data_IF_481333613954
#
_entry.id   IF_481333613954
#
_cell.length_a   1.000
_cell.length_b   1.000
_cell.length_c   1.000
_cell.angle_alpha   90.00
_cell.angle_beta   90.00
_cell.angle_gamma   90.00
#
_symmetry.space_group_name_H-M   'P 1'
#
loop_
_entity.id
_entity.type
_entity.pdbx_description
1 polymer ?
#
# COMPACT_ATOMS: atom_id res chain seq x y z
N UNK A 1 1.40 -3.51 7.80
CA UNK A 1 0.48 -3.28 6.79
C UNK A 1 -0.79 -3.22 8.13
N UNK A 2 -1.30 -2.33 8.83
CA UNK A 2 -2.29 -2.56 10.27
C UNK A 2 -3.25 -2.85 9.78
N UNK A 3 -4.11 -4.52 10.22
CA UNK A 3 -5.16 -4.99 10.44
C UNK A 3 -6.15 -4.40 11.53
N UNK A 4 -6.52 -3.46 11.41
CA UNK A 4 -7.84 -3.68 12.18
C UNK A 4 -8.85 -4.64 12.65
N UNK A 5 -8.70 -4.82 14.00
CA UNK A 5 -9.75 -6.09 14.76
C UNK A 5 -11.33 -5.90 14.35
N UNK A 6 -12.03 -6.72 13.73
CA UNK A 6 -13.23 -6.11 13.47
C UNK A 6 -13.85 -7.79 13.30
N UNK A 7 -15.52 -7.79 14.00
CA UNK A 7 -16.51 -8.42 13.75
C UNK A 7 -17.44 -8.44 13.06
N UNK A 8 -17.69 -9.41 11.71
CA UNK A 8 -18.64 -9.77 11.08
C UNK A 8 -18.65 -8.31 10.33
N UNK A 9 -17.77 -7.76 9.72
CA UNK A 9 -17.83 -6.75 9.09
C UNK A 9 -17.92 -7.01 7.76
N UNK A 10 -18.67 -6.17 6.27
CA UNK A 10 -18.37 -6.79 5.26
C UNK A 10 -17.32 -5.97 4.69
N UNK A 11 -16.48 -7.12 4.39
CA UNK A 11 -15.16 -7.67 3.72
C UNK A 11 -14.91 -5.82 2.22
N UNK A 12 -15.58 -5.72 1.56
CA UNK A 12 -15.94 -4.76 0.84
C UNK A 12 -15.22 -3.41 1.59
N UNK A 13 -15.63 -3.41 2.68
CA UNK A 13 -15.39 -2.00 3.55
C UNK A 13 -14.13 -1.57 4.26
N UNK A 14 -13.26 -2.99 4.06
CA UNK A 14 -11.77 -2.94 4.31
C UNK A 14 -10.95 -2.94 3.71
N UNK A 15 -10.61 -1.95 3.62
CA UNK A 15 -9.39 -1.43 2.55
C UNK A 15 -8.03 -2.07 2.42
N UNK A 16 -7.24 -2.09 3.19
CA UNK A 16 -6.83 -3.74 3.02
C UNK A 16 -6.46 -4.81 2.69
N UNK A 17 -7.94 -5.39 2.95
CA UNK A 17 -8.26 -6.62 2.54
C UNK A 17 -7.89 -7.63 1.67
N UNK A 18 -8.04 -6.79 0.52
CA UNK A 18 -7.50 -7.37 -0.97
C UNK A 18 -5.94 -7.56 -1.30
N UNK A 19 -5.22 -7.11 -0.07
CA UNK A 19 -3.87 -6.82 -0.34
C UNK A 19 -3.57 -8.30 0.28
N UNK A 20 -4.18 -8.86 1.45
CA UNK A 20 -3.78 -10.35 2.27
C UNK A 20 -4.25 -11.03 1.34
N UNK A 21 -3.74 -12.14 0.11
CA UNK A 21 -4.43 -12.76 -0.56
C UNK A 21 -3.82 -14.43 -0.01
N UNK A 22 -2.39 -14.11 1.16
CA UNK A 22 -1.78 -15.86 1.23
C UNK A 22 -2.43 -16.26 2.23
N UNK A 23 -2.18 -17.41 2.38
CA UNK A 23 -3.36 -18.37 3.12
C UNK A 23 -2.50 -18.42 4.58
N UNK A 24 -1.70 -17.81 5.05
CA UNK A 24 -1.35 -17.80 6.64
C UNK A 24 -2.36 -16.94 7.36
N UNK A 25 -2.62 -17.60 8.28
CA UNK A 25 -3.63 -16.69 9.42
C UNK A 25 -5.11 -16.69 8.77
N UNK A 26 -5.77 -17.78 7.93
CA UNK A 26 -6.83 -17.23 7.29
C UNK A 26 -7.66 -18.85 7.47
N UNK A 27 -8.98 -18.70 8.19
CA UNK A 27 -10.13 -20.01 7.72
C UNK A 27 -10.98 -19.31 7.33
N UNK A 28 -11.85 -20.11 6.30
CA UNK A 28 -12.82 -20.72 5.47
C UNK A 28 -13.53 -21.54 5.90
N UNK A 29 -14.77 -21.08 6.11
CA UNK A 29 -16.11 -22.44 6.55
C UNK A 29 -15.88 -22.99 5.50
N UNK A 30 -15.58 -24.74 5.57
CA UNK A 30 -15.58 -25.59 4.68
C UNK A 30 -16.90 -25.50 3.92
N UNK A 31 -17.93 -25.34 4.25
CA UNK A 31 -19.52 -25.59 3.58
C UNK A 31 -19.09 -24.73 2.58
N UNK A 32 -18.65 -23.62 2.35
CA UNK A 32 -18.60 -22.27 1.30
C UNK A 32 -17.62 -23.35 0.22
N UNK A 33 -16.62 -23.58 0.70
CA UNK A 33 -15.22 -24.25 -0.46
C UNK A 33 -16.28 -25.57 -1.26
N UNK A 34 -16.82 -26.02 -0.27
CA UNK A 34 -17.94 -27.34 -0.95
C UNK A 34 -19.08 -27.05 -1.63
N UNK A 35 -19.67 -25.89 -1.56
CA UNK A 35 -20.99 -25.60 -2.31
C UNK A 35 -20.73 -24.87 -3.32
N UNK A 36 -19.54 -24.46 -3.42
CA UNK A 36 -19.16 -23.54 -3.93
C UNK A 36 -17.65 -24.06 -5.23
N UNK A 37 -17.37 -24.94 -4.73
CA UNK A 37 -16.19 -25.76 -5.75
C UNK A 37 -14.94 -25.05 -5.74
N UNK A 38 -14.85 -24.53 -4.77
CA UNK A 38 -13.45 -23.34 -4.54
C UNK A 38 -12.34 -24.48 -4.40
N UNK A 39 -11.59 -24.37 -5.42
CA UNK A 39 -9.87 -25.55 -4.98
C UNK A 39 -9.38 -23.93 -5.35
N UNK A 40 -7.75 -24.87 -4.92
CA UNK A 40 -6.66 -24.37 -5.54
C UNK A 40 -6.46 -25.08 -6.73
N UNK A 41 -6.01 -23.84 -8.16
CA UNK A 41 -5.29 -24.33 -8.82
C UNK A 41 -4.05 -25.04 -9.12
N UNK A 42 -3.62 -26.13 -9.86
CA UNK A 42 -2.83 -27.24 -9.34
C UNK A 42 -1.73 -26.48 -10.86
N UNK A 43 -2.31 -26.40 -11.88
CA UNK A 43 -1.96 -25.67 -13.11
C UNK A 43 -1.08 -24.36 -12.45
N UNK A 44 -0.80 -23.58 -11.47
CA UNK A 44 -0.09 -22.57 -11.19
C UNK A 44 1.28 -23.34 -10.38
N UNK A 45 2.11 -22.56 -10.54
CA UNK A 45 3.35 -22.79 -9.50
C UNK A 45 3.36 -21.93 -8.47
N UNK A 46 2.62 -20.54 -9.12
CA UNK A 46 2.98 -19.64 -7.96
C UNK A 46 1.46 -18.65 -8.15
N UNK A 47 1.11 -18.12 -6.90
CA UNK A 47 0.03 -16.92 -7.01
C UNK A 47 -1.43 -17.83 -7.25
N UNK A 48 -1.55 -19.12 -6.70
CA UNK A 48 -2.59 -19.68 -6.93
C UNK A 48 -3.41 -19.83 -5.45
N UNK A 49 -3.25 -19.22 -4.24
CA UNK A 49 -3.80 -18.88 -3.19
C UNK A 49 -4.14 -17.20 -3.51
N UNK A 50 -3.99 -16.48 -4.60
CA UNK A 50 -4.40 -15.12 -4.42
C UNK A 50 -5.77 -15.27 -5.30
N UNK A 51 -6.12 -16.48 -6.24
CA UNK A 51 -7.26 -16.90 -6.96
C UNK A 51 -8.07 -17.70 -6.27
N UNK A 52 -7.83 -18.35 -5.40
CA UNK A 52 -8.58 -19.19 -4.11
C UNK A 52 -9.37 -18.40 -3.86
N UNK A 53 -8.17 -17.34 -2.56
CA UNK A 53 -9.16 -16.57 -1.65
C UNK A 53 -10.04 -15.19 -2.29
N UNK A 54 -9.80 -14.79 -3.68
CA UNK A 54 -10.02 -13.95 -4.46
C UNK A 54 -11.49 -15.07 -4.70
N UNK A 55 -11.60 -16.19 -5.25
CA UNK A 55 -13.14 -17.08 -5.46
C UNK A 55 -13.67 -16.96 -3.88
N UNK A 56 -13.05 -17.40 -2.72
CA UNK A 56 -13.61 -17.58 -1.57
C UNK A 56 -14.36 -15.92 -1.50
N UNK A 57 -13.58 -14.79 -1.54
CA UNK A 57 -14.03 -13.18 -1.19
C UNK A 57 -15.28 -12.94 -2.03
N UNK A 58 -15.50 -13.80 -3.09
CA UNK A 58 -16.36 -13.40 -4.56
C UNK A 58 -18.49 -14.31 -3.68
N UNK A 59 -18.05 -15.30 -2.60
CA UNK A 59 -18.76 -16.24 -2.04
C UNK A 59 -19.08 -15.68 -0.30
N UNK A 60 -18.56 -14.74 0.10
CA UNK A 60 -18.89 -14.50 1.50
C UNK A 60 -19.24 -12.51 1.49
N UNK A 61 -19.85 -12.55 2.55
CA UNK A 61 -20.10 -11.12 2.46
C UNK A 61 -19.70 -10.66 4.00
N UNK A 62 -19.21 -11.38 4.81
CA UNK A 62 -18.64 -10.54 6.18
C UNK A 62 -17.52 -11.63 6.45
N UNK A 63 -16.65 -10.95 6.73
CA UNK A 63 -15.11 -11.56 7.44
C UNK A 63 -14.57 -10.80 9.17
N UNK A 64 -14.69 -11.58 10.25
CA UNK A 64 -13.69 -11.42 10.98
C UNK A 64 -12.54 -11.48 10.96
N UNK A 65 -11.71 -10.46 11.32
CA UNK A 65 -10.25 -10.05 11.41
C UNK A 65 -9.62 -10.00 13.13
N UNK A 66 -9.13 -10.90 13.65
CA UNK A 66 -8.17 -10.49 15.08
C UNK A 66 -6.94 -10.54 14.67
N UNK A 67 -6.69 -9.46 15.90
CA UNK A 67 -5.11 -9.15 16.12
C UNK A 67 -4.24 -10.90 16.78
N UNK A 68 -4.81 -11.56 17.37
CA UNK A 68 -4.23 -12.90 17.76
C UNK A 68 -3.10 -13.74 16.49
N UNK A 69 -1.99 -13.61 17.08
CA UNK A 69 -1.50 -14.78 16.58
C UNK A 69 -1.99 -15.98 16.34
N UNK A 70 -1.73 -16.15 15.21
CA UNK A 70 -2.42 -17.46 14.37
C UNK A 70 -1.23 -18.42 13.74
N UNK A 71 -0.30 -18.07 13.47
CA UNK A 71 0.87 -18.59 12.75
C UNK A 71 2.04 -18.19 12.88
N UNK A 72 3.22 -18.98 13.17
CA UNK A 72 4.57 -18.30 12.77
C UNK A 72 4.95 -18.36 11.70
N UNK A 73 5.79 -17.91 11.14
CA UNK A 73 6.40 -17.64 9.63
C UNK A 73 7.94 -18.06 9.90
N UNK A 74 8.40 -19.18 9.73
CA UNK A 74 10.23 -19.34 9.64
C UNK A 74 9.99 -18.74 8.34
N UNK A 75 11.23 -17.70 8.66
CA UNK A 75 12.06 -17.15 7.76
C UNK A 75 13.89 -17.09 8.03
N UNK A 76 14.42 -18.57 8.04
CA UNK A 76 15.17 -18.87 8.22
C UNK A 76 16.29 -18.97 6.63
N UNK A 77 17.28 -18.72 6.68
CA UNK A 77 17.94 -18.94 5.20
C UNK A 77 17.84 -20.51 4.46
N UNK A 78 17.48 -21.01 5.62
CA UNK A 78 17.68 -22.73 5.17
C UNK A 78 15.98 -22.74 4.42
N UNK A 79 15.05 -21.96 4.31
CA UNK A 79 13.56 -22.23 4.14
C UNK A 79 13.75 -21.79 2.76
N UNK A 80 13.44 -23.05 1.78
CA UNK A 80 13.10 -23.45 0.65
C UNK A 80 11.95 -22.92 0.26
N UNK A 81 11.22 -21.93 0.38
CA UNK A 81 9.62 -21.58 0.14
C UNK A 81 9.90 -21.68 -1.48
N UNK A 82 8.68 -21.53 -1.98
CA UNK A 82 8.21 -21.57 -3.54
C UNK A 82 7.96 -20.25 -3.93
N UNK A 83 8.11 -19.40 -3.35
CA UNK A 83 8.25 -17.73 -3.40
C UNK A 83 9.94 -17.21 -3.64
N UNK A 84 11.00 -17.83 -3.20
CA UNK A 84 12.03 -18.02 -2.92
C UNK A 84 12.31 -19.09 -4.62
N UNK A 85 12.07 -19.99 -4.98
CA UNK A 85 12.23 -20.89 -5.65
C UNK A 85 11.65 -20.46 -7.26
N UNK A 86 10.60 -19.56 -7.40
CA UNK A 86 10.16 -19.31 -8.70
C UNK A 86 10.47 -18.10 -9.23
N UNK A 87 10.44 -17.93 -10.21
CA UNK A 87 11.88 -16.73 -10.82
C UNK A 87 10.27 -15.83 -11.07
N UNK A 88 10.92 -14.36 -11.70
CA UNK A 88 10.15 -13.49 -11.78
C UNK A 88 8.94 -13.49 -12.39
N UNK A 89 9.67 -13.83 -14.08
CA UNK A 89 8.57 -14.01 -15.08
C UNK A 89 7.42 -14.78 -14.35
N UNK A 90 7.43 -16.05 -14.12
CA UNK A 90 6.70 -16.74 -13.83
C UNK A 90 5.70 -16.60 -12.76
N UNK A 91 6.42 -15.28 -12.11
CA UNK A 91 5.21 -14.58 -11.17
C UNK A 91 4.37 -13.96 -11.91
N UNK A 92 5.11 -13.21 -12.84
CA UNK A 92 4.15 -11.86 -14.16
C UNK A 92 3.15 -13.29 -14.41
N UNK A 93 4.09 -14.06 -15.23
CA UNK A 93 2.73 -14.67 -15.68
C UNK A 93 1.32 -15.84 -15.18
N UNK A 94 1.72 -15.72 -13.67
CA UNK A 94 0.70 -15.88 -12.77
C UNK A 94 -0.52 -14.93 -12.20
N UNK A 95 0.37 -13.70 -12.79
CA UNK A 95 -0.66 -12.81 -12.48
C UNK A 95 -1.26 -12.41 -13.56
N UNK A 96 -0.73 -12.37 -14.76
CA UNK A 96 -1.70 -12.11 -15.70
C UNK A 96 -3.17 -13.31 -15.85
N UNK A 97 -2.93 -14.72 -15.02
CA UNK A 97 -3.70 -15.74 -14.45
C UNK A 97 -4.66 -14.96 -13.66
N UNK A 98 -4.29 -14.65 -12.72
CA UNK A 98 -4.82 -13.64 -11.78
C UNK A 98 -6.06 -12.89 -12.45
N UNK A 99 -5.26 -11.68 -13.19
CA UNK A 99 -6.33 -10.61 -13.95
C UNK A 99 -7.08 -11.38 -14.56
N UNK A 100 -7.46 -12.27 -15.61
CA UNK A 100 -8.13 -12.96 -16.11
C UNK A 100 -9.38 -13.38 -15.83
N UNK A 101 -9.09 -14.52 -14.45
CA UNK A 101 -10.07 -14.59 -13.34
C UNK A 101 -10.72 -13.23 -12.34
N UNK A 102 -9.90 -12.52 -12.69
CA UNK A 102 -10.53 -11.11 -12.15
C UNK A 102 -11.70 -10.38 -12.95
N UNK A 103 -11.12 -10.50 -13.87
CA UNK A 103 -12.17 -10.37 -15.09
C UNK A 103 -13.73 -11.10 -14.86
N UNK A 104 -13.60 -11.96 -14.27
CA UNK A 104 -14.86 -12.88 -14.80
C UNK A 104 -15.61 -12.77 -13.16
N UNK A 105 -15.24 -11.81 -12.08
CA UNK A 105 -15.88 -11.71 -11.30
C UNK A 105 -17.14 -10.80 -11.21
N UNK A 106 -18.54 -11.37 -10.82
CA UNK A 106 -19.70 -10.73 -10.67
C UNK A 106 -19.93 -9.15 -9.98
N UNK A 107 -19.06 -9.07 -8.94
CA UNK A 107 -19.40 -7.86 -8.04
C UNK A 107 -18.10 -6.95 -9.41
N UNK A 108 -19.06 -5.98 -9.64
CA UNK A 108 -18.09 -4.36 -9.59
C UNK A 108 -17.41 -3.89 -9.02
N UNK A 109 -17.44 -3.81 -7.86
CA UNK A 109 -16.74 -3.10 -6.32
C UNK A 109 -15.83 -4.29 -6.43
N UNK A 110 -15.66 -5.39 -6.42
CA UNK A 110 -14.56 -6.64 -5.72
C UNK A 110 -14.11 -5.93 -6.99
N UNK A 111 -14.04 -6.53 -8.31
CA UNK A 111 -13.33 -6.71 -9.56
C UNK A 111 -12.28 -5.75 -9.68
N UNK A 112 -13.06 -4.32 -9.69
CA UNK A 112 -12.67 -3.26 -9.53
C UNK A 112 -11.40 -3.37 -8.62
N UNK A 113 -11.14 -3.22 -6.98
CA UNK A 113 -10.62 -3.64 -6.26
C UNK A 113 -9.51 -4.42 -6.44
N UNK A 114 -9.83 -5.85 -7.25
CA UNK A 114 -8.82 -7.01 -7.33
C UNK A 114 -7.73 -6.02 -8.98
N UNK A 115 -8.34 -5.84 -9.59
CA UNK A 115 -7.71 -4.88 -11.00
C UNK A 115 -7.03 -4.03 -10.47
N UNK A 116 -7.39 -3.10 -9.56
CA UNK A 116 -6.49 -2.00 -8.76
C UNK A 116 -5.05 -2.70 -8.74
N UNK A 117 -4.93 -3.46 -7.38
CA UNK A 117 -4.58 -4.33 -7.03
C UNK A 117 -3.64 -5.14 -7.60
N UNK A 118 -4.12 -5.68 -9.00
CA UNK A 118 -2.94 -5.91 -10.17
C UNK A 118 -2.19 -5.43 -11.06
N UNK A 119 -2.73 -4.29 -11.53
CA UNK A 119 -2.32 -3.27 -12.35
C UNK A 119 -1.26 -2.33 -11.12
N UNK A 120 -1.68 -2.08 -9.80
CA UNK A 120 -0.49 -1.38 -9.07
C UNK A 120 0.56 -2.07 -8.08
N UNK A 121 -0.05 -2.95 -7.58
CA UNK A 121 0.47 -3.98 -6.44
C UNK A 121 1.43 -5.14 -6.86
N UNK A 122 0.70 -6.10 -7.59
CA UNK A 122 1.37 -7.23 -8.21
C UNK A 122 2.36 -6.74 -9.22
N UNK A 123 1.75 -6.05 -10.44
CA UNK A 123 2.58 -5.37 -11.41
C UNK A 123 4.09 -4.12 -11.17
N UNK A 124 3.20 -3.22 -11.11
CA UNK A 124 4.30 -1.77 -11.16
C UNK A 124 5.12 -1.55 -10.28
N UNK A 125 4.46 -2.48 -8.44
CA UNK A 125 5.35 -2.18 -7.68
C UNK A 125 6.31 -2.94 -7.26
N UNK A 126 6.49 -4.22 -7.89
CA UNK A 126 6.96 -5.64 -7.72
C UNK A 126 8.62 -5.32 -8.79
N UNK A 127 8.09 -4.56 -10.33
CA UNK A 127 8.78 -4.38 -11.04
C UNK A 127 9.91 -3.21 -10.25
N UNK A 128 9.44 -2.32 -9.78
CA UNK A 128 10.39 -1.55 -8.48
C UNK A 128 10.85 -2.55 -8.00
N UNK A 129 11.75 -2.89 -7.83
CA UNK A 129 12.63 -4.06 -7.02
C UNK A 129 14.07 -4.42 -7.81
N UNK A 130 14.94 -4.46 -6.78
CA UNK A 130 16.31 -4.68 -7.16
C UNK A 130 16.50 -6.23 -7.57
N UNK A 131 15.11 -7.05 -7.97
CA UNK A 131 15.25 -8.29 -8.39
C UNK A 131 15.29 -7.80 -10.25
N UNK A 132 14.29 -6.99 -10.34
CA UNK A 132 13.96 -6.80 -11.75
C UNK A 132 15.33 -6.30 -12.29
N UNK A 133 15.91 -4.99 -11.77
CA UNK A 133 17.04 -4.44 -11.75
C UNK A 133 18.28 -5.54 -12.78
N UNK A 134 18.93 -6.64 -11.90
CA UNK A 134 19.58 -7.48 -11.85
C UNK A 134 19.25 -8.70 -12.87
N UNK A 135 17.69 -8.98 -13.94
CA UNK A 135 17.29 -9.18 -14.85
C UNK A 135 18.54 -9.19 -15.56
N UNK A 136 18.57 -9.94 -17.14
CA UNK A 136 19.06 -9.58 -18.28
C UNK A 136 17.70 -8.95 -19.01
N UNK A 137 18.46 -8.30 -20.11
CA UNK A 137 17.63 -7.63 -21.08
C UNK A 137 16.08 -8.06 -21.34
N UNK A 138 16.43 -9.35 -22.15
CA UNK A 138 15.45 -10.06 -22.36
C UNK A 138 14.25 -10.65 -21.33
N UNK A 139 15.02 -11.07 -20.69
CA UNK A 139 13.75 -11.11 -19.40
C UNK A 139 13.12 -9.52 -18.97
N UNK A 140 13.73 -8.54 -18.87
CA UNK A 140 13.02 -7.41 -18.53
C UNK A 140 12.20 -7.35 -19.89
N UNK A 141 12.48 -7.08 -20.75
CA UNK A 141 11.35 -6.94 -22.46
C UNK A 141 10.61 -8.11 -22.15
N UNK A 142 10.40 -9.43 -21.83
CA UNK A 142 9.58 -10.28 -21.60
C UNK A 142 8.50 -10.04 -20.35
N UNK A 143 8.77 -9.27 -19.34
CA UNK A 143 8.28 -8.88 -18.60
C UNK A 143 7.48 -7.75 -18.81
N UNK A 144 7.99 -6.90 -19.44
CA UNK A 144 7.32 -5.32 -20.08
C UNK A 144 6.45 -5.65 -21.10
N UNK A 145 6.44 -7.10 -22.35
CA UNK A 145 5.39 -7.74 -22.54
C UNK A 145 4.35 -8.02 -22.24
N UNK A 146 4.52 -8.70 -20.93
CA UNK A 146 3.11 -9.41 -20.38
C UNK A 146 2.46 -8.25 -19.21
N UNK A 147 3.12 -7.66 -19.02
CA UNK A 147 2.64 -6.32 -18.45
C UNK A 147 1.93 -5.27 -19.26
N UNK A 148 2.20 -5.08 -20.65
CA UNK A 148 2.01 -4.08 -21.63
C UNK A 148 0.38 -5.09 -21.91
N UNK A 149 0.75 -6.57 -22.16
CA UNK A 149 -0.73 -7.68 -22.26
C UNK A 149 -1.71 -6.84 -21.58
N UNK A 150 -1.21 -7.01 -20.05
CA UNK A 150 -2.38 -7.03 -19.36
C UNK A 150 -3.07 -5.57 -19.43
N UNK A 151 -2.35 -4.62 -19.54
CA UNK A 151 -2.65 -2.79 -19.24
C UNK A 151 -3.03 -2.77 -20.53
N UNK A 152 -3.06 -3.35 -21.52
CA UNK A 152 -4.05 -3.08 -23.42
C UNK A 152 -5.23 -3.93 -23.77
N UNK A 153 -5.11 -4.74 -22.53
CA UNK A 153 -6.18 -5.68 -22.73
C UNK A 153 -7.48 -4.75 -22.99
N UNK A 154 -8.77 -5.32 -23.92
CA UNK A 154 -9.62 -4.65 -24.26
C UNK A 154 -10.63 -4.24 -22.88
N UNK A 155 -10.85 -5.13 -22.18
CA UNK A 155 -12.08 -5.45 -21.27
C UNK A 155 -11.75 -4.37 -19.83
N UNK A 156 -10.24 -3.99 -20.19
CA UNK A 156 -9.35 -2.59 -18.90
C UNK A 156 -10.23 -2.04 -19.17
N UNK A 157 -10.95 -1.45 -18.04
CA UNK A 157 -11.67 -0.12 -18.08
C UNK A 157 -10.35 1.66 -17.61
N UNK A 158 -10.70 2.25 -18.85
CA UNK A 158 -9.42 3.49 -18.36
C UNK A 158 -9.77 4.15 -16.78
N UNK A 159 -11.03 4.22 -16.36
CA UNK A 159 -10.93 4.70 -15.37
C UNK A 159 -10.41 3.93 -13.92
N UNK A 160 -9.82 2.84 -14.22
CA UNK A 160 -9.00 2.10 -13.09
C UNK A 160 -7.55 2.55 -13.58
N UNK A 161 -6.85 2.70 -14.38
CA UNK A 161 -5.77 3.40 -14.92
C UNK A 161 -5.33 4.29 -13.84
N UNK A 162 -6.57 5.09 -14.11
CA UNK A 162 -6.41 6.69 -13.38
C UNK A 162 -6.47 6.93 -11.87
N UNK A 163 -6.56 5.45 -11.04
CA UNK A 163 -6.57 5.36 -9.90
C UNK A 163 -5.19 4.79 -9.09
N UNK A 164 -4.29 4.25 -10.39
CA UNK A 164 -3.24 4.08 -9.73
C UNK A 164 -2.10 5.24 -9.76
N UNK A 165 -0.66 5.00 -8.72
CA UNK A 165 -0.38 6.17 -7.47
C UNK A 165 0.02 6.94 -8.98
N UNK A 166 0.17 8.61 -9.21
CA UNK A 166 0.79 9.10 -10.05
C UNK A 166 2.25 9.05 -10.00
N UNK A 167 3.19 8.47 -9.39
CA UNK A 167 4.47 8.31 -9.43
C UNK A 167 4.90 7.17 -10.64
N UNK A 168 3.78 6.59 -10.91
CA UNK A 168 3.76 5.14 -11.72
C UNK A 168 3.33 6.00 -13.47
N UNK A 169 2.87 7.72 -13.15
CA UNK A 169 2.61 8.12 -14.49
C UNK A 169 3.62 7.88 -15.97
N UNK A 170 5.13 7.71 -16.00
CA UNK A 170 6.03 7.75 -16.41
C UNK A 170 5.87 6.44 -17.16
N UNK A 171 6.37 5.36 -16.24
CA UNK A 171 5.50 4.01 -16.68
C UNK A 171 4.07 3.50 -17.29
N UNK A 172 3.37 4.24 -17.09
CA UNK A 172 2.09 3.86 -17.95
C UNK A 172 2.15 4.67 -19.00
N UNK A 173 2.56 5.77 -19.65
CA UNK A 173 2.54 6.59 -20.97
C UNK A 173 3.95 5.65 -21.54
N UNK A 174 5.15 5.23 -20.94
CA UNK A 174 5.86 3.98 -21.74
C UNK A 174 4.61 2.68 -21.68
N UNK A 175 4.31 2.16 -21.38
CA UNK A 175 3.56 1.06 -21.85
C UNK A 175 2.37 1.40 -23.12
N UNK A 176 1.44 2.59 -22.61
CA UNK A 176 1.05 2.63 -23.83
C UNK A 176 1.28 3.28 -25.11
N UNK A 177 2.57 3.35 -25.32
CA UNK A 177 3.46 3.86 -26.38
C UNK A 177 3.97 3.00 -26.94
N UNK A 178 4.78 1.77 -26.29
CA UNK A 178 4.72 0.52 -26.21
C UNK A 178 6.91 0.65 -26.81
N UNK A 179 6.60 1.47 -25.50
CA UNK A 179 8.41 1.75 -25.05
C UNK A 179 8.96 1.41 -24.06
N UNK A 180 9.50 0.64 -24.52
CA UNK A 180 10.03 -0.43 -23.52
C UNK A 180 11.58 0.32 -22.93
N UNK A 181 12.44 0.97 -23.56
CA UNK A 181 13.31 1.59 -23.06
C UNK A 181 12.92 2.50 -22.72
N UNK A 182 11.48 3.41 -22.44
CA UNK A 182 11.56 4.31 -21.47
C UNK A 182 10.73 3.65 -20.08
N UNK A 183 10.48 2.31 -20.27
CA UNK A 183 9.73 1.80 -19.15
C UNK A 183 10.77 1.60 -18.32
N UNK A 184 11.88 0.77 -18.91
CA UNK A 184 12.96 0.18 -18.11
C UNK A 184 14.10 1.09 -17.13
N UNK A 185 14.12 2.19 -18.27
CA UNK A 185 15.27 3.58 -17.75
C UNK A 185 14.18 4.22 -16.58
N UNK A 186 12.35 4.08 -16.35
CA UNK A 186 11.79 4.71 -15.56
C UNK A 186 12.61 3.99 -14.24
N UNK A 187 12.33 2.81 -14.34
CA UNK A 187 12.29 1.79 -12.87
C UNK A 187 13.84 1.82 -12.56
N UNK A 188 14.87 1.89 -13.33
CA UNK A 188 16.29 1.89 -13.17
C UNK A 188 16.79 3.26 -12.30
N UNK A 189 16.11 4.40 -12.79
CA UNK A 189 15.76 6.08 -12.57
C UNK A 189 15.01 6.19 -11.24
N UNK A 190 14.18 5.52 -11.02
CA UNK A 190 13.38 5.39 -9.68
C UNK A 190 13.95 4.29 -8.42
N UNK A 191 15.10 3.28 -8.45
CA UNK A 191 15.41 2.53 -7.98
C UNK A 191 16.69 3.05 -7.61
N UNK A 192 17.81 3.73 -8.77
CA UNK A 192 18.91 3.94 -8.30
C UNK A 192 19.26 5.30 -9.19
N UNK A 193 18.60 5.67 -9.63
CA UNK A 193 19.29 6.97 -10.79
C UNK A 193 19.51 8.59 -9.62
N UNK A 194 19.87 9.15 -10.12
CA UNK A 194 19.93 10.46 -9.18
C UNK A 194 18.90 11.24 -9.18
N UNK A 195 18.30 11.59 -8.13
CA UNK A 195 16.57 12.83 -7.85
C UNK A 195 17.03 13.93 -7.49
N UNK A 196 16.92 15.29 -8.50
CA UNK A 196 17.08 16.02 -8.12
C UNK A 196 15.43 16.79 -7.68
N UNK A 197 15.78 17.30 -6.41
CA UNK A 197 14.46 17.73 -5.77
C UNK A 197 14.31 18.93 -6.41
N UNK A 198 13.15 19.19 -6.72
CA UNK A 198 12.57 20.65 -7.35
C UNK A 198 11.02 20.96 -6.80
N UNK A 199 10.40 22.47 -6.85
CA UNK A 199 9.55 22.50 -6.20
C UNK A 199 8.53 23.20 -7.38
N UNK A 200 7.40 22.58 -7.14
CA UNK A 200 6.20 23.12 -7.95
C UNK A 200 5.83 24.77 -7.90
N UNK A 201 4.59 25.49 -8.87
CA UNK A 201 4.68 26.40 -8.57
C UNK A 201 3.85 26.83 -7.07
N UNK A 202 3.55 25.56 -6.58
CA UNK A 202 2.87 25.83 -5.21
C UNK A 202 3.65 25.45 -3.81
N UNK A 203 4.83 25.17 -4.01
CA UNK A 203 6.41 25.15 -3.14
C UNK A 203 6.01 23.54 -2.78
N UNK A 204 5.78 22.97 -3.29
CA UNK A 204 5.16 21.24 -3.08
C UNK A 204 6.76 20.52 -3.32
N UNK A 205 6.99 19.40 -3.29
CA UNK A 205 8.26 19.25 -3.89
C UNK A 205 7.93 17.93 -4.85
N UNK A 206 8.67 17.84 -6.06
CA UNK A 206 9.29 16.88 -6.83
C UNK A 206 10.12 16.67 -7.07
N UNK A 207 10.61 15.45 -7.19
CA UNK A 207 11.50 14.37 -7.98
C UNK A 207 12.08 14.36 -9.10
N UNK A 208 12.81 14.98 -9.71
CA UNK A 208 13.24 14.89 -11.28
C UNK A 208 14.33 14.04 -11.67
N UNK A 209 14.25 13.29 -13.11
CA UNK A 209 15.80 12.97 -13.19
C UNK A 209 16.39 13.90 -14.10
N UNK A 210 17.60 13.70 -14.17
CA UNK A 210 18.66 14.18 -14.88
C UNK A 210 19.14 13.44 -15.70
N UNK A 211 18.88 12.58 -16.24
CA UNK A 211 18.83 11.40 -17.79
C UNK A 211 18.00 12.18 -18.93
N UNK A 212 18.46 11.94 -19.81
CA UNK A 212 17.78 11.92 -20.97
C UNK A 212 16.43 11.93 -21.47
N UNK A 213 15.96 10.61 -20.56
CA UNK A 213 14.07 10.95 -20.16
C UNK A 213 13.62 11.78 -18.97
N UNK A 214 13.04 13.20 -19.08
CA UNK A 214 12.58 14.20 -18.09
C UNK A 214 11.30 13.06 -17.14
N UNK A 215 12.05 12.58 -16.10
CA UNK A 215 11.06 11.79 -15.44
C UNK A 215 10.94 13.03 -13.80
N UNK A 216 9.46 12.74 -13.76
CA UNK A 216 8.56 13.37 -12.69
C UNK A 216 7.80 12.49 -11.53
N UNK A 217 8.33 12.92 -10.30
CA UNK A 217 7.20 11.70 -9.36
C UNK A 217 6.97 13.14 -8.68
N UNK A 218 5.57 13.38 -7.99
CA UNK A 218 5.14 14.07 -7.09
C UNK A 218 5.32 13.44 -5.56
N UNK A 219 6.10 14.08 -4.77
CA UNK A 219 6.63 13.26 -3.22
C UNK A 219 5.26 13.71 -2.35
N UNK A 220 4.34 12.39 -2.28
CA UNK A 220 3.38 12.68 -0.59
C UNK A 220 4.22 13.52 0.36
N UNK A 221 3.94 14.36 0.67
CA UNK A 221 5.11 14.73 2.51
C UNK A 221 3.89 15.55 3.27
N UNK A 222 3.62 15.34 4.55
CA UNK A 222 3.03 15.90 5.39
C UNK A 222 3.95 16.26 6.50
N UNK A 223 3.63 17.79 6.59
CA UNK A 223 4.43 18.19 7.79
C UNK A 223 3.71 19.44 8.91
N UNK A 224 4.37 19.20 10.11
CA UNK A 224 3.15 20.22 10.96
C UNK A 224 3.53 21.77 10.61
N UNK A 225 1.99 22.24 10.90
CA UNK A 225 2.05 23.76 10.84
C UNK A 225 2.24 24.04 11.89
N UNK A 226 0.42 23.75 12.49
CA UNK A 226 0.76 24.39 13.96
C UNK A 226 0.39 22.92 15.31
N UNK A 227 0.51 23.54 16.19
CA UNK A 227 -0.01 22.79 17.00
C UNK A 227 -0.64 23.38 18.41
N UNK A 228 -1.95 23.78 18.45
CA UNK A 228 -2.55 23.71 19.62
C UNK A 228 -2.63 22.64 20.59
N UNK A 229 -1.97 23.45 21.94
CA UNK A 229 -2.22 22.57 23.24
C UNK A 229 -3.33 23.11 24.04
N UNK A 230 -3.79 22.39 24.53
CA UNK A 230 -4.86 22.18 25.73
C UNK A 230 -4.29 21.67 27.02
N UNK A 231 -4.89 21.09 28.21
CA UNK A 231 -4.49 20.83 29.11
C UNK A 231 -4.91 19.16 29.12
N UNK A 232 -5.46 18.95 28.23
CA UNK A 232 -6.25 17.58 27.91
C UNK A 232 -5.91 17.13 26.74
N UNK A 233 -5.12 17.93 25.89
CA UNK A 233 -5.00 17.70 24.01
C UNK A 233 -3.95 18.15 23.57
N UNK A 234 -3.77 17.91 22.46
CA UNK A 234 -2.90 18.55 21.11
C UNK A 234 -3.98 18.40 20.35
N UNK A 235 -4.26 19.25 19.63
CA UNK A 235 -4.59 19.42 18.43
C UNK A 235 -3.41 19.92 16.92
N UNK A 236 -3.49 19.13 16.48
CA UNK A 236 -2.46 18.88 15.19
C UNK A 236 -2.66 19.28 14.17
N UNK A 237 -2.44 20.13 13.34
CA UNK A 237 -3.05 20.58 11.88
C UNK A 237 -1.31 20.84 10.90
N UNK A 238 -1.58 19.66 10.28
CA UNK A 238 -0.21 19.43 9.04
C UNK A 238 -0.55 19.75 7.68
N UNK A 239 -0.01 20.28 6.81
CA UNK A 239 0.27 20.28 5.72
C UNK A 239 0.57 19.26 5.03
N UNK A 240 -0.23 19.08 4.03
CA UNK A 240 -0.13 17.60 3.10
C UNK A 240 0.29 18.18 1.50
N UNK A 241 1.09 17.34 0.88
CA UNK A 241 1.51 17.90 -0.17
C UNK A 241 1.05 16.50 -0.94
N UNK A 242 0.41 16.50 -2.24
CA UNK A 242 0.26 15.52 -3.11
C UNK A 242 -0.48 14.51 -2.89
N UNK A 243 -1.29 14.41 -1.68
CA UNK A 243 -2.41 13.59 -1.83
C UNK A 243 -3.64 14.52 -1.49
N UNK A 244 -4.54 13.67 -2.29
CA UNK A 244 -5.77 14.32 -2.27
C UNK A 244 -6.96 14.12 -1.56
N UNK A 245 -7.90 15.14 -0.75
CA UNK A 245 -8.67 14.94 -0.14
C UNK A 245 -9.72 12.87 -0.19
N UNK A 246 -9.99 12.99 -1.33
CA UNK A 246 -10.53 11.84 -1.24
C UNK A 246 -9.81 10.28 -1.19
N UNK A 247 -8.52 10.65 -1.29
CA UNK A 247 -7.34 9.09 -0.91
C UNK A 247 -7.36 9.55 0.36
N UNK A 248 -7.36 10.53 1.65
CA UNK A 248 -7.06 10.29 2.48
C UNK A 248 -7.70 9.39 3.42
N UNK A 249 -7.31 8.87 4.36
CA UNK A 249 -7.92 7.79 5.27
C UNK A 249 -8.26 7.95 6.85
N UNK A 250 -6.76 8.08 7.55
CA UNK A 250 -7.10 8.65 8.86
C UNK A 250 -5.03 8.50 9.26
N UNK A 251 -5.43 9.11 10.38
CA UNK A 251 -3.83 9.21 11.26
C UNK A 251 -3.70 7.75 11.92
N UNK A 252 -2.23 6.94 11.66
CA UNK A 252 -1.97 6.11 12.13
C UNK A 252 -1.04 6.34 12.89
N UNK A 253 -1.37 5.78 14.23
CA UNK A 253 -0.66 5.14 15.67
C UNK A 253 0.34 4.26 15.33
N UNK A 254 0.83 3.98 14.53
CA UNK A 254 1.93 2.41 14.38
C UNK A 254 2.86 2.63 15.69
N UNK A 255 2.60 1.64 16.35
CA UNK A 255 3.32 1.27 17.37
C UNK A 255 4.99 0.13 16.99
N UNK A 256 6.11 0.88 17.54
CA UNK A 256 7.40 0.30 16.75
C UNK A 256 7.60 -1.56 17.48
N UNK A 257 7.23 -1.56 18.36
CA UNK A 257 7.45 -2.77 18.98
C UNK A 257 6.46 -4.10 18.45
N UNK A 258 5.29 -3.70 18.77
CA UNK A 258 4.24 -4.38 18.26
C UNK A 258 2.94 -3.88 17.78
N UNK A 259 2.97 -4.28 16.67
CA UNK A 259 1.59 -3.75 15.73
C UNK A 259 0.34 -3.87 16.36
N UNK A 260 0.01 -5.13 16.66
CA UNK A 260 -1.20 -5.41 18.02
C UNK A 260 -1.80 -4.02 18.38
N UNK A 261 -1.05 -2.99 19.23
CA UNK A 261 -1.43 -2.15 19.35
C UNK A 261 -1.26 -0.80 18.63
N UNK A 262 -1.41 -1.01 17.45
CA UNK A 262 -1.42 -0.08 16.39
C UNK A 262 -3.09 0.54 16.56
N UNK A 263 -3.30 2.01 16.10
CA UNK A 263 -4.07 2.58 16.93
C UNK A 263 -4.38 3.78 15.14
N UNK A 264 -5.74 4.19 14.91
CA UNK A 264 -6.06 4.48 14.07
C UNK A 264 -7.23 5.92 14.45
N UNK A 265 -6.57 7.26 14.18
CA UNK A 265 -7.15 8.52 14.22
C UNK A 265 -7.94 8.99 13.48
N UNK A 266 -9.30 9.26 13.48
CA UNK A 266 -9.90 10.11 12.27
C UNK A 266 -9.44 11.12 12.12
N UNK A 267 -9.11 12.03 11.03
CA UNK A 267 -8.97 13.16 10.60
C UNK A 267 -10.62 13.99 10.83
N UNK A 268 -10.20 15.51 11.60
CA UNK A 268 -11.36 16.28 12.09
C UNK A 268 -11.71 16.99 10.84
N UNK A 269 -10.59 16.79 9.98
CA UNK A 269 -10.74 18.19 8.73
C UNK A 269 -9.74 18.06 7.83
N UNK A 270 -10.27 18.22 6.61
CA UNK A 270 -8.76 18.47 5.89
C UNK A 270 -9.21 19.53 4.63
N UNK A 271 -8.59 20.66 4.73
CA UNK A 271 -9.04 21.83 3.94
C UNK A 271 -7.94 22.75 3.39
N UNK A 272 -8.02 23.17 2.15
CA UNK A 272 -6.67 23.93 1.48
C UNK A 272 -5.21 23.13 1.99
N UNK A 273 -5.32 21.94 1.84
CA UNK A 273 -3.96 21.19 1.74
C UNK A 273 -3.62 20.87 3.71
N UNK A 274 -4.62 21.45 4.51
CA UNK A 274 -4.57 21.13 6.26
C UNK A 274 -5.15 19.99 6.41
N UNK A 275 -4.99 19.52 7.03
CA UNK A 275 -5.07 17.96 7.74
C UNK A 275 -4.91 18.36 8.93
N UNK A 276 -6.61 18.22 9.82
CA UNK A 276 -6.16 18.60 11.04
C UNK A 276 -7.16 17.07 12.03
N UNK A 277 -5.85 16.84 12.88
CA UNK A 277 -6.07 15.37 13.99
C UNK A 277 -5.80 16.12 15.27
N UNK A 278 -6.80 15.34 16.45
CA UNK A 278 -6.54 15.19 17.93
C UNK A 278 -5.91 14.32 18.25
N UNK A 279 -4.98 14.45 19.19
CA UNK A 279 -4.56 13.21 20.49
C UNK A 279 -4.81 14.05 21.59
N UNK A 280 -5.32 13.14 22.53
CA UNK A 280 -6.15 13.57 23.50
C UNK A 280 -5.52 12.80 24.83
N UNK A 281 -6.07 12.95 25.95
CA UNK A 281 -5.48 12.00 27.36
C UNK A 281 -6.12 10.80 27.13
N UNK A 282 -7.95 11.02 26.78
CA UNK A 282 -8.10 9.02 26.89
C UNK A 282 -7.75 8.60 25.96
N UNK A 283 -7.21 8.88 24.60
CA UNK A 283 -6.28 8.52 23.95
C UNK A 283 -5.48 7.74 24.20
N UNK A 284 -4.03 8.47 24.64
CA UNK A 284 -3.03 8.04 25.42
C UNK A 284 -2.90 7.00 26.66
N UNK A 285 -4.34 7.30 27.65
CA UNK A 285 -4.44 6.26 28.49
C UNK A 285 -4.98 5.20 27.84
N UNK A 286 -5.83 4.76 26.89
CA UNK A 286 -6.38 3.55 26.28
C UNK A 286 -5.18 2.99 25.02
N UNK A 287 -3.47 3.71 25.07
CA UNK A 287 -2.86 3.24 24.19
C UNK A 287 -1.86 1.90 25.33
N UNK A 288 -1.24 0.98 24.99
CA UNK A 288 0.00 0.53 25.96
C UNK A 288 1.27 1.49 26.00
N UNK A 289 1.99 1.44 26.77
CA UNK A 289 3.27 1.84 26.98
C UNK A 289 4.41 2.04 25.95
N UNK A 290 4.82 2.46 25.29
CA UNK A 290 5.44 2.69 23.79
C UNK A 290 5.88 4.07 23.11
N UNK A 291 6.24 3.99 21.78
CA UNK A 291 6.41 4.26 20.89
C UNK A 291 6.04 4.42 19.56
N UNK A 292 5.62 5.31 19.62
CA UNK A 292 4.30 5.40 18.27
C UNK A 292 5.07 6.17 17.13
N UNK A 293 5.26 5.69 15.83
CA UNK A 293 5.11 6.49 14.80
C UNK A 293 3.71 7.14 14.29
N UNK A 294 3.75 8.59 13.94
CA UNK A 294 2.30 9.62 14.02
C UNK A 294 2.62 9.38 12.15
N UNK A 295 1.42 8.71 11.67
CA UNK A 295 1.46 8.65 9.81
C UNK A 295 0.43 8.66 9.36
N UNK A 296 0.35 9.09 8.37
CA UNK A 296 -0.93 9.58 7.54
C UNK A 296 -1.34 8.02 7.06
N UNK A 297 -2.20 8.06 6.42
CA UNK A 297 -2.72 6.95 5.64
C UNK A 297 -3.15 7.48 4.67
N UNK A 298 -3.45 7.31 3.81
CA UNK A 298 -4.27 7.37 2.14
C UNK A 298 -3.70 6.32 0.97
N UNK A 299 -4.13 6.25 0.20
CA UNK A 299 -5.04 5.66 -0.81
C UNK A 299 -5.15 4.22 -0.41
N UNK A 300 -5.18 3.02 -0.58
CA UNK A 300 -4.92 1.94 0.19
C UNK A 300 -4.43 1.20 1.14
N UNK A 301 -2.84 1.54 1.09
CA UNK A 301 -2.11 1.17 2.12
C UNK A 301 -0.43 2.07 1.74
N UNK A 302 -0.67 3.28 1.30
CA UNK A 302 0.48 4.00 1.87
C UNK A 302 0.44 4.85 2.87
N UNK A 303 1.73 5.00 3.78
CA UNK A 303 2.27 5.70 4.37
C UNK A 303 2.78 6.86 4.17
N UNK A 304 2.82 8.36 4.72
CA UNK A 304 3.18 9.32 4.97
C UNK A 304 3.75 9.51 6.26
N UNK A 305 4.86 10.09 6.41
CA UNK A 305 5.60 10.50 7.55
C UNK A 305 5.18 12.11 7.89
N UNK A 306 4.91 12.36 8.93
CA UNK A 306 4.51 13.89 9.50
C UNK A 306 5.87 14.39 10.04
N UNK A 307 6.49 15.61 9.24
CA UNK A 307 7.73 16.00 9.71
C UNK A 307 7.39 17.19 10.75
N UNK A 308 8.23 16.73 11.68
CA UNK A 308 8.32 18.43 12.38
C UNK A 308 9.37 18.42 13.31
N UNK A 309 9.37 19.68 14.41
CA UNK A 309 10.83 20.20 14.64
C UNK A 309 10.87 20.22 16.25
N UNK A 310 9.96 20.11 16.71
CA UNK A 310 9.70 20.23 18.22
C UNK A 310 8.93 19.04 19.28
N UNK A 311 9.48 19.08 20.44
CA UNK A 311 8.94 18.50 21.87
C UNK A 311 7.30 19.05 22.34
N UNK A 312 6.74 18.62 22.25
CA UNK A 312 5.26 19.02 23.29
C UNK A 312 4.48 17.56 23.80
N UNK A 313 4.46 18.25 25.48
CA UNK A 313 4.20 16.71 26.45
C UNK A 313 2.63 17.30 26.50
N UNK A 314 2.14 15.98 26.97
CA UNK A 314 0.72 15.83 27.06
C UNK A 314 0.10 14.84 28.75
N UNK A 315 0.24 14.92 29.79
CA UNK A 315 0.33 14.04 30.58
C UNK A 315 1.23 13.15 30.61
N UNK A 316 0.67 12.02 30.55
CA UNK A 316 1.41 10.41 30.46
C UNK A 316 2.23 10.33 28.92
N UNK A 317 1.91 11.22 27.92
CA UNK A 317 3.03 11.03 26.92
C UNK A 317 3.33 12.19 26.30
N UNK A 318 4.23 12.08 25.28
CA UNK A 318 5.03 12.96 24.41
C UNK A 318 4.89 12.93 23.38
N UNK A 319 4.64 14.02 22.20
CA UNK A 319 4.82 13.87 20.80
C UNK A 319 6.47 14.75 20.66
N UNK A 320 7.03 13.98 19.55
CA UNK A 320 8.59 14.45 19.44
C UNK A 320 8.59 14.14 18.17
N UNK A 321 9.80 15.29 17.59
CA UNK A 321 10.92 14.54 16.30
C UNK A 321 11.89 13.45 16.39
N UNK A 322 11.40 12.38 16.01
CA UNK A 322 12.82 11.35 16.01
C UNK A 322 14.43 12.26 15.06
N UNK A 323 15.15 11.14 14.93
CA UNK A 323 16.18 11.98 14.55
C UNK A 323 16.48 12.23 12.97
N UNK A 324 15.37 11.98 12.50
CA UNK A 324 14.78 12.11 10.77
C UNK A 324 13.68 13.06 10.81
N UNK A 325 13.49 13.71 12.20
CA UNK A 325 12.26 14.90 12.24
C UNK A 325 11.35 13.81 11.82
N UNK A 326 10.93 13.07 11.78
CA UNK A 326 9.46 12.23 12.13
C UNK A 326 8.86 12.65 12.83
N UNK A 327 7.50 12.75 13.07
CA UNK A 327 6.85 13.05 14.26
C UNK A 327 6.05 11.77 14.64
N UNK A 328 6.19 11.44 15.88
CA UNK A 328 6.19 10.32 17.11
C UNK A 328 5.59 10.53 18.20
N UNK A 329 5.13 9.39 18.74
CA UNK A 329 4.42 9.65 20.16
C UNK A 329 4.96 9.12 21.33
N UNK A 330 5.54 9.22 22.53
CA UNK A 330 5.96 8.55 23.46
C UNK A 330 4.42 8.20 24.11
N UNK A 331 4.42 7.40 25.12
CA UNK A 331 3.41 7.07 26.13
C UNK A 331 4.39 6.27 27.37
N UNK A 332 4.08 6.73 28.31
CA UNK A 332 5.57 6.55 29.40
C UNK A 332 4.65 5.58 30.13
#
# INVERSE_FOLDING_TARGET
MTIEEVKHKNHEELPYFYYYLGPIGKFVKRKILINHNIRFRDDLVFGEDKIFFMNCYNKINKVTVTKNISAYINRSQDNQSIVKKTNFIDKRKSDEEFFKEALQLSSRKMKNKFLVRILEYDLLKNVQSMVYLKMSLDERKETFGIIRNIYTHPSLKKHLIKRIDDKYKSALDAIFEDDFEKFDAFFHWLQRGVKVTEYDKKGRQVLKSTDDYEFKIKVPNAHTVNIQQTKESLLIQCRVDHIDAKNLKDILLENREDYRNNKCIEIIKFDNSILTFKINMKLTEDLNKGIYNILVRYNNYMLCNIKYGFTKEIDNAKVYPTINGNLSLKVN
#
